data_IF_118569683432
#
_entry.id   IF_118569683432
#
_cell.length_a   1.000
_cell.length_b   1.000
_cell.length_c   1.000
_cell.angle_alpha   90.00
_cell.angle_beta   90.00
_cell.angle_gamma   90.00
#
_symmetry.space_group_name_H-M   'P 1'
#
loop_
_entity.id
_entity.type
_entity.pdbx_description
1 polymer ?
#
# COMPACT_ATOMS: atom_id res chain seq x y z
N UNK A 1 -2.56 -6.46 19.02
CA UNK A 1 -2.65 -5.53 18.02
C UNK A 1 -1.87 -6.08 16.77
N UNK A 2 -2.27 -6.83 15.71
CA UNK A 2 -1.78 -7.04 14.40
C UNK A 2 -1.94 -6.50 13.01
N UNK A 3 -0.90 -6.21 12.38
CA UNK A 3 -1.62 -6.26 10.80
C UNK A 3 -0.72 -6.95 10.07
N UNK A 4 -1.74 -7.64 8.81
CA UNK A 4 -0.49 -8.08 7.91
C UNK A 4 -0.65 -6.46 6.75
N UNK A 5 0.92 -6.95 6.29
CA UNK A 5 1.15 -5.82 5.16
C UNK A 5 1.88 -6.47 3.86
N UNK A 6 0.77 -5.97 2.66
CA UNK A 6 1.27 -7.01 1.60
C UNK A 6 1.93 -6.02 0.23
N UNK A 7 2.97 -6.25 -0.34
CA UNK A 7 3.76 -5.07 -0.79
C UNK A 7 4.00 -6.34 -2.24
N UNK A 8 3.06 -5.91 -3.26
CA UNK A 8 3.59 -6.48 -4.86
C UNK A 8 4.95 -5.51 -5.20
N UNK A 9 5.94 -6.36 -5.64
CA UNK A 9 7.01 -6.13 -6.02
C UNK A 9 7.42 -6.48 -7.30
N UNK A 10 7.36 -5.84 -7.91
CA UNK A 10 7.51 -5.90 -9.82
C UNK A 10 9.16 -5.99 -9.80
N UNK A 11 10.21 -7.12 -10.19
CA UNK A 11 10.84 -6.57 -11.24
C UNK A 11 11.53 -7.03 -12.55
N UNK A 12 11.30 -5.96 -13.20
CA UNK A 12 11.52 -6.00 -14.35
C UNK A 12 12.80 -7.21 -15.02
N UNK A 13 12.59 -7.98 -16.18
CA UNK A 13 13.52 -8.35 -16.65
C UNK A 13 14.64 -7.13 -17.32
N UNK A 14 16.51 -7.58 -16.62
CA UNK A 14 17.04 -6.66 -16.62
C UNK A 14 17.43 -6.46 -18.33
N UNK A 15 17.14 -7.56 -19.30
CA UNK A 15 17.59 -7.64 -20.52
C UNK A 15 16.67 -6.58 -20.97
N UNK A 16 15.48 -5.85 -20.55
CA UNK A 16 13.95 -5.02 -20.96
C UNK A 16 14.81 -3.37 -21.06
N UNK A 17 15.62 -2.63 -21.79
CA UNK A 17 15.92 -1.30 -21.73
C UNK A 17 14.30 -0.22 -21.12
N UNK A 18 14.16 -0.67 -19.84
CA UNK A 18 13.37 -0.04 -18.83
C UNK A 18 14.04 1.36 -18.04
N UNK A 19 14.25 2.56 -18.31
CA UNK A 19 15.51 3.51 -17.86
C UNK A 19 16.12 3.47 -16.51
N UNK A 20 16.23 4.65 -15.83
CA UNK A 20 16.97 4.60 -14.89
C UNK A 20 16.24 4.33 -13.55
N UNK A 21 14.52 3.91 -13.72
CA UNK A 21 13.68 3.56 -12.31
C UNK A 21 14.00 2.50 -12.01
N UNK A 22 14.84 1.50 -12.60
CA UNK A 22 14.81 0.22 -12.32
C UNK A 22 16.22 0.21 -11.16
N UNK A 23 17.03 0.49 -11.50
CA UNK A 23 18.58 0.41 -10.46
C UNK A 23 18.38 0.59 -9.16
N UNK A 24 17.15 1.03 -8.51
CA UNK A 24 16.50 0.97 -7.07
C UNK A 24 15.48 0.85 -6.29
N UNK A 25 14.78 0.04 -7.15
CA UNK A 25 13.25 -0.66 -6.46
C UNK A 25 13.51 -1.72 -5.88
N UNK A 26 14.89 -2.63 -5.53
CA UNK A 26 15.07 -3.14 -4.64
C UNK A 26 15.45 -2.78 -3.28
N UNK A 27 16.38 -1.46 -3.42
CA UNK A 27 16.72 -0.88 -2.13
C UNK A 27 15.59 -0.17 -1.67
N UNK A 28 14.56 0.49 -2.27
CA UNK A 28 13.53 0.73 -1.77
C UNK A 28 12.48 -0.45 -1.04
N UNK A 29 12.17 -1.04 -1.64
CA UNK A 29 11.69 -2.24 -0.95
C UNK A 29 12.37 -2.84 0.38
N UNK A 30 13.77 -2.60 0.66
CA UNK A 30 14.31 -3.35 1.57
C UNK A 30 14.36 -1.60 2.68
N UNK A 31 14.53 -0.76 2.01
CA UNK A 31 14.17 0.37 3.11
C UNK A 31 12.46 0.87 3.72
N UNK A 32 11.89 0.27 3.29
CA UNK A 32 10.56 -0.09 3.17
C UNK A 32 9.88 -1.13 3.97
N UNK A 33 10.83 -2.20 4.19
CA UNK A 33 10.44 -3.32 5.09
C UNK A 33 11.20 -3.04 5.91
N UNK A 34 12.49 -2.16 6.04
CA UNK A 34 13.31 -1.71 7.76
C UNK A 34 11.92 -0.81 8.06
N UNK A 35 11.76 -0.24 7.94
CA UNK A 35 11.10 1.40 7.98
C UNK A 35 9.77 0.16 8.57
N UNK A 36 8.76 -0.41 8.68
CA UNK A 36 7.59 -0.93 8.70
C UNK A 36 7.62 -2.02 9.69
N UNK A 37 8.56 -2.58 10.35
CA UNK A 37 9.41 -3.08 10.95
C UNK A 37 9.85 -2.23 12.81
N UNK A 38 9.67 -0.96 12.16
CA UNK A 38 9.58 -0.06 13.48
C UNK A 38 8.19 -0.09 13.95
N UNK A 39 7.44 -0.24 13.14
CA UNK A 39 5.84 -0.12 13.56
C UNK A 39 5.50 -0.35 14.82
N UNK A 40 5.01 0.46 16.05
CA UNK A 40 4.28 -0.06 17.33
C UNK A 40 3.81 -1.04 17.64
N UNK A 41 2.96 -1.68 16.32
CA UNK A 41 2.28 -2.60 16.43
C UNK A 41 3.09 -3.64 15.48
N UNK A 42 2.48 -5.42 16.34
CA UNK A 42 2.84 -6.33 15.88
C UNK A 42 2.81 -6.44 14.24
N UNK A 43 3.72 -6.73 13.20
CA UNK A 43 3.33 -6.81 12.19
C UNK A 43 3.97 -8.38 11.48
N UNK A 44 3.37 -8.72 10.29
CA UNK A 44 3.73 -9.75 9.53
C UNK A 44 4.03 -9.30 7.98
N UNK A 45 4.84 -9.19 7.14
CA UNK A 45 5.23 -8.55 5.82
C UNK A 45 5.21 -9.27 4.97
N UNK A 46 4.60 -9.13 3.87
CA UNK A 46 4.44 -10.36 2.33
C UNK A 46 4.83 -9.45 1.33
N UNK A 47 6.17 -10.09 0.65
CA UNK A 47 6.16 -9.58 -0.35
C UNK A 47 5.64 -10.30 -1.29
N UNK A 48 5.13 -9.87 -2.61
CA UNK A 48 4.72 -10.76 -3.83
C UNK A 48 5.40 -10.74 -4.74
N UNK A 49 5.74 -11.37 -5.50
CA UNK A 49 6.72 -11.41 -6.25
C UNK A 49 6.56 -12.25 -8.15
N UNK A 50 6.93 -12.50 -8.76
CA UNK A 50 6.58 -13.33 -10.25
C UNK A 50 8.02 -14.05 -10.16
N UNK A 51 9.35 -13.56 -9.80
CA UNK A 51 10.05 -14.09 -10.28
C UNK A 51 11.36 -14.78 -9.19
N UNK A 52 12.69 -15.75 -9.32
CA UNK A 52 13.46 -15.24 -8.24
C UNK A 52 14.06 -14.40 -7.73
N UNK A 53 14.41 -13.76 -7.87
CA UNK A 53 15.12 -12.00 -8.07
C UNK A 53 15.67 -12.29 -6.55
N UNK A 54 14.54 -12.50 -5.76
CA UNK A 54 14.31 -12.33 -4.35
C UNK A 54 14.74 -13.28 -3.33
N UNK A 55 15.06 -14.74 -4.18
CA UNK A 55 15.42 -15.98 -3.88
C UNK A 55 16.72 -15.86 -2.49
N UNK A 56 17.77 -15.38 -2.94
CA UNK A 56 19.19 -14.96 -2.09
C UNK A 56 19.23 -13.93 -1.53
N UNK A 57 18.02 -13.08 -1.52
CA UNK A 57 18.08 -11.29 -0.76
C UNK A 57 17.22 -11.86 0.31
N UNK A 58 18.66 -11.49 1.70
CA UNK A 58 17.83 -11.49 3.51
C UNK A 58 17.10 -10.20 3.81
N UNK A 59 15.73 -10.47 3.73
CA UNK A 59 14.40 -9.75 3.96
C UNK A 59 13.84 -10.27 5.22
N UNK A 60 13.64 -9.49 5.65
CA UNK A 60 12.87 -9.79 7.18
C UNK A 60 10.93 -9.40 6.97
N UNK A 61 10.75 -10.24 5.52
CA UNK A 61 9.75 -10.43 5.57
C UNK A 61 9.37 -12.42 4.39
N UNK A 62 8.45 -12.39 4.22
CA UNK A 62 7.68 -13.85 3.67
C UNK A 62 7.59 -13.45 2.24
N UNK A 63 8.47 -14.18 1.79
CA UNK A 63 8.56 -14.21 -0.19
C UNK A 63 7.43 -14.99 -0.37
N UNK A 64 6.37 -14.74 -1.58
CA UNK A 64 5.49 -15.14 -2.14
C UNK A 64 5.40 -15.18 -3.40
N UNK A 65 5.88 -16.10 -3.91
CA UNK A 65 5.74 -16.40 -5.23
C UNK A 65 4.68 -16.30 -6.29
N UNK A 66 4.54 -15.78 -7.42
CA UNK A 66 2.93 -15.83 -7.81
C UNK A 66 4.02 -16.59 -9.60
N UNK A 67 2.66 -17.24 -10.09
CA UNK A 67 2.85 -17.73 -11.69
C UNK A 67 2.02 -16.67 -12.42
N UNK A 68 2.46 -15.70 -13.00
CA UNK A 68 1.99 -14.40 -13.46
C UNK A 68 2.50 -14.54 -15.28
N UNK A 69 1.51 -14.44 -15.98
CA UNK A 69 2.53 -14.24 -17.56
C UNK A 69 2.75 -12.52 -17.82
N UNK A 70 3.80 -12.39 -18.65
CA UNK A 70 4.31 -11.57 -19.03
C UNK A 70 3.35 -10.67 -19.58
N UNK A 71 2.40 -10.80 -20.44
CA UNK A 71 1.02 -9.87 -21.02
C UNK A 71 0.31 -9.19 -19.66
N UNK A 72 0.09 -9.93 -18.54
CA UNK A 72 -0.41 -9.75 -17.45
C UNK A 72 0.26 -8.92 -16.42
N UNK A 73 1.59 -9.55 -16.41
CA UNK A 73 2.59 -8.50 -15.24
C UNK A 73 2.54 -6.76 -16.15
N UNK A 74 3.19 -6.55 -17.83
CA UNK A 74 2.65 -5.75 -18.31
C UNK A 74 1.31 -4.61 -18.08
N UNK A 75 0.60 -5.77 -17.24
CA UNK A 75 -1.18 -4.62 -17.16
C UNK A 75 -0.96 -4.15 -15.91
N UNK A 76 0.07 -4.93 -14.75
CA UNK A 76 0.11 -4.58 -13.38
C UNK A 76 -0.30 -5.37 -12.67
N UNK A 77 -1.04 -6.92 -13.22
CA UNK A 77 -1.62 -7.64 -12.50
C UNK A 77 -1.24 -8.29 -11.33
N UNK A 78 0.18 -8.37 -11.40
CA UNK A 78 0.81 -8.14 -9.63
C UNK A 78 -0.16 -7.94 -8.27
N UNK A 79 -0.31 -6.61 -8.90
CA UNK A 79 -1.27 -5.82 -7.29
C UNK A 79 -2.03 -7.04 -7.36
N UNK A 80 -2.93 -7.53 -7.83
CA UNK A 80 -4.24 -8.05 -7.76
C UNK A 80 -3.80 -9.80 -7.24
N UNK A 81 -2.39 -10.54 -7.36
CA UNK A 81 -2.20 -11.55 -6.63
C UNK A 81 -2.21 -11.54 -5.42
N UNK A 82 -1.99 -10.07 -4.76
CA UNK A 82 -2.23 -10.00 -3.06
C UNK A 82 -3.02 -10.34 -2.57
N UNK A 83 -4.41 -10.36 -3.30
CA UNK A 83 -5.55 -10.24 -2.28
C UNK A 83 -6.20 -12.40 -2.56
N UNK A 84 -5.53 -12.65 -2.79
CA UNK A 84 -6.08 -14.28 -2.62
C UNK A 84 -5.44 -14.24 -0.85
N UNK A 85 -4.13 -14.08 -0.93
CA UNK A 85 -3.46 -14.45 0.68
C UNK A 85 -3.97 -13.40 1.91
N UNK A 86 -4.49 -12.16 1.33
CA UNK A 86 -5.33 -11.14 2.62
C UNK A 86 -6.49 -11.91 2.49
N UNK A 87 -7.32 -12.72 1.44
CA UNK A 87 -8.54 -13.30 1.64
C UNK A 87 -8.45 -14.22 2.97
N UNK A 88 -7.57 -15.58 2.77
CA UNK A 88 -7.15 -16.43 3.39
C UNK A 88 -7.07 -15.98 4.51
N UNK A 89 -6.59 -15.30 5.04
CA UNK A 89 -5.71 -14.36 6.40
C UNK A 89 -7.35 -13.37 7.12
N UNK A 90 -8.03 -13.45 6.78
CA UNK A 90 -9.23 -11.94 6.86
C UNK A 90 -9.52 -12.37 8.43
N UNK A 91 -9.27 -13.74 9.04
CA UNK A 91 -9.49 -13.71 10.29
C UNK A 91 -8.31 -13.42 11.44
N UNK A 92 -7.18 -13.38 10.87
CA UNK A 92 -6.03 -13.72 11.64
C UNK A 92 -5.40 -12.49 11.93
N UNK A 93 -6.09 -11.37 11.52
CA UNK A 93 -4.98 -10.08 11.95
C UNK A 93 -6.71 -8.90 11.90
N UNK A 94 -5.93 -7.70 12.99
CA UNK A 94 -6.47 -6.76 13.24
C UNK A 94 -6.92 -5.60 12.06
N UNK A 95 -5.77 -5.72 11.35
CA UNK A 95 -5.49 -4.69 10.50
C UNK A 95 -5.03 -5.05 9.22
N UNK A 96 -5.51 -4.75 7.88
CA UNK A 96 -4.94 -4.81 6.68
C UNK A 96 -4.67 -3.92 5.60
N UNK A 97 -3.22 -4.23 5.54
CA UNK A 97 -2.90 -3.04 5.05
C UNK A 97 -1.94 -3.57 3.63
N UNK A 98 -2.13 -2.81 2.09
CA UNK A 98 -1.46 -2.77 1.10
C UNK A 98 -1.01 -1.94 0.30
N UNK A 99 0.47 -2.20 0.41
CA UNK A 99 1.18 -0.80 -0.06
C UNK A 99 1.95 -1.42 -0.66
N UNK A 100 2.34 -0.07 -2.44
CA UNK A 100 3.11 -0.40 -3.15
C UNK A 100 5.11 -0.30 -2.62
N UNK A 101 5.94 -1.10 -2.99
CA UNK A 101 7.33 -1.11 -2.47
C UNK A 101 8.15 0.16 -2.85
N UNK A 102 7.74 1.15 -3.22
CA UNK A 102 8.08 2.71 -3.09
C UNK A 102 7.42 3.17 -2.13
N UNK A 103 6.38 2.96 -1.51
CA UNK A 103 5.36 3.87 -0.47
C UNK A 103 6.00 3.81 0.74
N UNK A 104 6.82 4.74 1.62
CA UNK A 104 6.91 5.26 2.73
C UNK A 104 5.33 5.33 3.77
N UNK A 105 5.37 4.49 4.56
CA UNK A 105 4.36 4.41 5.91
C UNK A 105 4.95 4.05 7.16
N UNK A 106 5.16 5.18 8.23
CA UNK A 106 5.85 5.92 8.79
C UNK A 106 4.95 5.41 10.48
N UNK A 107 5.55 5.15 11.59
CA UNK A 107 4.77 5.02 13.19
C UNK A 107 3.74 6.42 12.87
N UNK A 108 3.79 7.75 12.49
CA UNK A 108 3.46 8.62 12.56
C UNK A 108 1.66 8.66 11.59
N UNK A 109 1.54 8.48 10.72
CA UNK A 109 1.14 7.83 9.41
C UNK A 109 -0.08 6.51 10.44
N UNK A 110 0.88 5.89 11.26
CA UNK A 110 -0.41 4.53 11.74
C UNK A 110 -1.05 5.26 12.97
N UNK A 111 -0.04 5.95 13.78
CA UNK A 111 -0.70 6.67 15.37
C UNK A 111 -2.01 7.62 14.52
N UNK A 112 -1.52 8.48 13.45
CA UNK A 112 -2.36 9.17 12.99
C UNK A 112 -4.23 8.53 12.43
N UNK A 113 -3.42 7.14 11.64
CA UNK A 113 -4.78 6.61 11.23
C UNK A 113 -5.96 5.65 11.65
N UNK A 114 -4.87 5.09 13.51
CA UNK A 114 -5.45 4.83 14.47
C UNK A 114 -6.42 5.47 15.53
N UNK A 115 -5.97 6.54 15.49
CA UNK A 115 -6.66 7.79 16.30
C UNK A 115 -7.87 7.88 15.61
N UNK A 116 -8.07 8.14 14.87
CA UNK A 116 -9.19 9.05 13.32
C UNK A 116 -10.22 7.52 12.44
N UNK A 117 -9.32 7.16 12.09
CA UNK A 117 -10.30 5.98 11.39
C UNK A 117 -11.80 5.64 12.13
N UNK A 118 -11.98 5.15 13.29
CA UNK A 118 -13.56 4.60 13.70
C UNK A 118 -14.11 6.02 13.92
N UNK A 119 -13.66 7.34 13.89
CA UNK A 119 -14.44 8.26 13.76
C UNK A 119 -15.16 8.75 12.53
N UNK A 120 -14.35 8.23 11.49
CA UNK A 120 -14.69 8.39 9.81
C UNK A 120 -15.57 7.11 9.37
N UNK A 121 -15.11 6.17 9.88
CA UNK A 121 -16.13 5.44 9.08
C UNK A 121 -17.25 5.84 10.09
N UNK A 122 -17.46 5.66 11.15
CA UNK A 122 -19.02 6.16 11.33
C UNK A 122 -19.62 7.06 10.69
N UNK A 123 -18.95 8.02 9.58
CA UNK A 123 -19.51 8.59 9.20
C UNK A 123 -19.54 8.54 7.57
N UNK A 124 -19.29 6.79 7.43
CA UNK A 124 -19.10 6.19 6.02
C UNK A 124 -17.93 7.18 5.12
N UNK A 125 -16.92 7.51 5.66
CA UNK A 125 -15.60 7.74 5.16
C UNK A 125 -14.50 7.10 5.50
N UNK A 126 -13.50 6.09 4.73
CA UNK A 126 -12.30 5.69 4.79
C UNK A 126 -11.23 6.81 5.04
N UNK A 127 -10.58 6.94 6.05
CA UNK A 127 -9.28 7.42 5.75
C UNK A 127 -8.36 7.14 5.31
N UNK A 128 -7.90 8.09 4.27
CA UNK A 128 -6.56 7.83 3.54
C UNK A 128 -5.33 8.72 3.63
N UNK A 129 -4.73 8.90 2.86
CA UNK A 129 -3.53 9.61 2.87
C UNK A 129 -3.13 9.84 1.32
N UNK A 130 -2.63 11.56 1.45
CA UNK A 130 -1.91 12.25 -0.12
C UNK A 130 -0.45 11.62 0.17
N UNK A 131 -0.45 11.09 -1.15
CA UNK A 131 0.84 10.40 -1.45
C UNK A 131 1.44 11.79 -2.06
N UNK A 132 3.07 11.97 -1.86
CA UNK A 132 3.89 12.95 -2.19
C UNK A 132 5.14 12.23 -2.79
N UNK A 133 5.81 13.44 -3.12
CA UNK A 133 7.16 13.01 -3.36
C UNK A 133 7.99 14.22 -3.57
N UNK A 134 9.25 13.37 -2.48
CA UNK A 134 10.13 15.18 -2.18
C UNK A 134 11.12 15.54 -3.23
N UNK A 135 11.13 16.64 -3.96
CA UNK A 135 11.94 17.09 -4.84
C UNK A 135 13.85 17.40 -3.92
N UNK A 136 14.16 16.72 -4.62
CA UNK A 136 15.67 17.02 -3.91
C UNK A 136 16.47 18.60 -4.26
N UNK A 137 16.34 18.84 -5.53
CA UNK A 137 16.60 19.73 -6.01
C UNK A 137 15.94 21.45 -5.81
N UNK A 138 14.83 21.09 -5.13
CA UNK A 138 13.83 22.77 -4.63
C UNK A 138 13.68 22.07 -3.24
N UNK A 139 13.06 21.08 -2.59
CA UNK A 139 13.31 20.52 -1.64
C UNK A 139 11.87 20.96 -1.36
N UNK A 140 10.68 20.97 -2.51
CA UNK A 140 9.13 21.07 -2.39
C UNK A 140 8.81 19.10 -2.35
N UNK A 141 7.66 19.16 -1.75
CA UNK A 141 6.55 18.29 -1.95
C UNK A 141 5.83 18.47 -2.97
N UNK A 142 5.77 17.25 -3.42
CA UNK A 142 4.43 17.48 -5.16
C UNK A 142 3.49 16.07 -4.81
N UNK A 143 2.01 16.49 -4.82
CA UNK A 143 1.43 15.59 -4.64
C UNK A 143 1.50 14.94 -5.63
N UNK A 144 1.29 13.63 -5.66
CA UNK A 144 1.10 12.51 -7.16
C UNK A 144 -0.35 12.24 -6.88
N UNK A 145 -0.43 11.78 -8.12
CA UNK A 145 -1.79 11.19 -8.46
C UNK A 145 -3.27 11.64 -8.19
N UNK A 146 -3.04 13.18 -7.08
CA UNK A 146 -4.12 13.76 -7.84
C UNK A 146 -3.61 15.68 -8.37
N UNK A 147 -4.54 15.42 -9.33
CA UNK A 147 -4.61 16.64 -10.93
C UNK A 147 -5.65 17.78 -10.69
N UNK A 148 -6.65 17.14 -9.46
CA UNK A 148 -7.63 18.15 -9.27
C UNK A 148 -7.69 19.08 -8.07
N UNK A 149 -7.90 20.17 -7.97
CA UNK A 149 -8.20 21.11 -6.44
C UNK A 149 -9.50 20.16 -5.67
N UNK A 150 -9.07 19.99 -4.78
CA UNK A 150 -10.13 18.95 -3.41
C UNK A 150 -10.91 20.56 -2.64
N UNK A 151 -11.78 20.72 -3.14
CA UNK A 151 -12.56 21.58 -2.31
C UNK A 151 -13.12 21.37 -1.11
N UNK A 152 -13.91 20.02 -1.01
CA UNK A 152 -14.46 19.17 -0.33
C UNK A 152 -13.65 18.75 1.15
N UNK A 153 -14.77 19.21 2.49
CA UNK A 153 -14.01 19.34 3.94
C UNK A 153 -14.73 18.56 5.12
N UNK A 154 -14.52 18.29 5.85
CA UNK A 154 -15.03 17.20 6.91
C UNK A 154 -14.10 17.92 8.42
N UNK A 155 -15.08 18.22 9.35
CA UNK A 155 -14.20 18.55 10.41
C UNK A 155 -14.59 17.85 11.38
N UNK A 156 -13.80 17.39 11.80
CA UNK A 156 -13.60 16.14 13.22
C UNK A 156 -13.16 16.07 14.51
N UNK A 157 -13.20 16.57 15.49
CA UNK A 157 -12.34 17.07 16.60
C UNK A 157 -11.75 17.88 16.57
N UNK A 158 -11.86 19.07 15.67
CA UNK A 158 -11.23 20.25 15.02
C UNK A 158 -10.21 20.48 14.08
N UNK A 159 -10.66 18.67 13.61
CA UNK A 159 -9.43 18.51 12.74
C UNK A 159 -10.03 18.54 11.19
N UNK A 160 -9.73 18.95 10.58
CA UNK A 160 -9.80 19.33 9.31
C UNK A 160 -9.27 18.31 8.19
N UNK A 161 -10.37 17.53 7.80
CA UNK A 161 -10.08 16.49 6.55
C UNK A 161 -10.94 16.70 5.32
N UNK A 162 -9.50 16.44 3.68
CA UNK A 162 -9.99 16.60 2.71
C UNK A 162 -11.03 15.63 2.45
N UNK A 163 -11.78 15.85 1.51
CA UNK A 163 -12.47 14.60 0.72
C UNK A 163 -12.19 14.61 -0.45
N UNK A 164 -11.87 12.96 -1.05
CA UNK A 164 -11.18 13.10 -2.14
C UNK A 164 -12.63 12.47 -2.50
N UNK A 165 -13.20 12.44 -3.52
CA UNK A 165 -14.21 11.95 -4.28
C UNK A 165 -13.86 11.65 -5.70
N UNK A 166 -12.78 11.97 -6.04
CA UNK A 166 -12.49 12.08 -7.68
C UNK A 166 -11.49 11.32 -7.70
N UNK A 167 -10.84 10.73 -7.05
CA UNK A 167 -9.39 10.04 -7.38
C UNK A 167 -9.22 9.11 -6.23
N UNK A 168 -9.53 7.76 -6.51
CA UNK A 168 -9.06 7.01 -5.43
C UNK A 168 -7.94 5.69 -5.15
N UNK A 169 -7.18 6.03 -6.42
CA UNK A 169 -6.04 5.39 -6.55
C UNK A 169 -5.15 6.10 -5.37
N UNK A 170 -4.29 5.33 -4.35
CA UNK A 170 -3.16 5.95 -3.77
C UNK A 170 -1.97 5.13 -3.88
N UNK A 171 -1.97 3.78 -4.16
CA UNK A 171 -0.98 2.99 -4.15
C UNK A 171 -0.83 2.40 -2.88
N UNK A 172 -1.73 2.52 -2.10
CA UNK A 172 -2.12 2.11 -0.37
C UNK A 172 -3.08 1.93 -0.28
N UNK A 173 -3.75 1.22 1.33
CA UNK A 173 -4.66 1.39 1.58
C UNK A 173 -4.54 0.30 3.02
N UNK A 174 -5.21 0.92 4.00
CA UNK A 174 -5.30 0.23 5.22
C UNK A 174 -6.65 0.00 5.92
N UNK A 175 -7.23 -0.94 6.19
CA UNK A 175 -8.22 -1.39 6.42
C UNK A 175 -8.40 -2.05 7.86
N UNK A 176 -9.25 -1.98 8.96
CA UNK A 176 -9.58 -2.28 10.36
C UNK A 176 -10.08 -3.83 9.71
N UNK A 177 -10.44 -4.47 10.66
CA UNK A 177 -10.92 -6.17 10.25
C UNK A 177 -12.19 -5.79 9.39
N UNK A 178 -13.10 -5.14 10.34
CA UNK A 178 -14.67 -5.00 9.79
C UNK A 178 -14.72 -4.24 8.37
N UNK A 179 -13.81 -3.41 8.25
CA UNK A 179 -13.69 -2.33 6.91
C UNK A 179 -12.98 -3.65 6.03
N UNK A 180 -12.11 -4.51 6.26
CA UNK A 180 -11.41 -5.18 4.84
C UNK A 180 -13.04 -6.38 4.91
N UNK A 181 -13.67 -6.71 5.56
CA UNK A 181 -14.59 -7.83 5.34
C UNK A 181 -16.11 -7.14 4.84
N UNK A 182 -15.99 -5.66 4.74
CA UNK A 182 -16.99 -5.07 3.78
C UNK A 182 -16.44 -4.86 2.52
N UNK A 183 -15.05 -4.69 2.55
CA UNK A 183 -14.44 -4.53 1.07
C UNK A 183 -14.43 -5.86 0.38
N UNK A 184 -14.09 -6.98 1.51
CA UNK A 184 -14.20 -8.46 0.43
C UNK A 184 -15.56 -8.61 -0.16
N UNK A 185 -16.64 -8.06 -0.11
CA UNK A 185 -17.91 -7.94 -0.20
C UNK A 185 -18.27 -7.28 -1.52
N UNK A 186 -17.46 -6.06 -1.76
CA UNK A 186 -17.37 -5.05 -2.86
C UNK A 186 -17.58 -5.67 -3.99
N UNK A 187 -17.93 -4.84 -4.79
CA UNK A 187 -17.72 -5.16 -6.64
C UNK A 187 -16.22 -4.78 -6.85
N UNK A 188 -15.13 -3.88 -5.97
CA UNK A 188 -14.12 -3.91 -6.03
C UNK A 188 -13.25 -4.79 -5.70
N UNK A 189 -13.64 -5.54 -4.77
CA UNK A 189 -12.90 -7.00 -4.35
C UNK A 189 -12.04 -7.59 -5.99
N UNK A 190 -13.37 -7.98 -6.33
CA UNK A 190 -13.11 -9.23 -7.65
C UNK A 190 -12.41 -8.40 -8.74
N UNK A 191 -11.52 -8.97 -9.68
CA UNK A 191 -10.60 -8.82 -10.79
C UNK A 191 -12.02 -8.85 -11.44
N UNK A 192 -12.03 -8.93 -12.51
CA UNK A 192 -13.51 -8.82 -13.56
C UNK A 192 -13.07 -8.93 -14.90
#
# INVERSE_FOLDING_TARGET
MSISIHIPFYNPNPEKKEGHRNLRRFDYLKENIENLKTLSIKNDIFVHTHNEFLDDKKLDARIIKHQINDNDLDKGYLTWKCRSLMEEQKNDYEYFCYLEHDIKFSEDNLQYWLKYQDQLDKKNYHLGFLIYEKNNSDNKNYSIHIVRKLNKYLNIEGKKFVINDLENYCCFWIYNKDQFHKFLKSKWWSFK
#
